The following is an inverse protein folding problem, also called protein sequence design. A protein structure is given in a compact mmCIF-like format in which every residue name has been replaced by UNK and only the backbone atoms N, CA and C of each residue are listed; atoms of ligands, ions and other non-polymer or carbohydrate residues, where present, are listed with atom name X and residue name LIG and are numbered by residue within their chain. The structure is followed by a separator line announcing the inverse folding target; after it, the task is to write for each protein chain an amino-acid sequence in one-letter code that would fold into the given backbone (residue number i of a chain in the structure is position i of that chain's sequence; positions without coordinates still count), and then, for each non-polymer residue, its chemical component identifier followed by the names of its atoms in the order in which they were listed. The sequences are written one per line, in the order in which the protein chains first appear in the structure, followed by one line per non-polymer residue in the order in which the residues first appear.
data_IF_711292907032
#
_entry.id   IF_711292907032
#
_cell.length_a   1.000
_cell.length_b   1.000
_cell.length_c   1.000
_cell.angle_alpha   90.00
_cell.angle_beta   90.00
_cell.angle_gamma   90.00
#
_symmetry.space_group_name_H-M   'P 1'
#
loop_
_entity.id
_entity.type
_entity.pdbx_description
1 polymer ?
#
# COMPACT_ATOMS: atom_id res chain seq x y z
N UNK A 1 4.66 9.51 0.18
CA UNK A 1 5.56 9.49 -0.52
C UNK A 1 4.49 10.57 -1.80
N UNK A 2 4.77 11.54 -2.38
CA UNK A 2 4.03 12.11 -3.71
C UNK A 2 3.86 12.00 -4.79
N UNK A 3 2.47 11.63 -5.43
CA UNK A 3 2.57 11.48 -7.00
C UNK A 3 3.00 12.18 -8.30
N UNK A 4 3.12 13.49 -8.20
CA UNK A 4 3.47 14.02 -8.58
C UNK A 4 5.09 14.01 -8.98
N UNK A 5 5.73 13.59 -7.86
CA UNK A 5 7.19 13.07 -8.15
C UNK A 5 7.57 11.74 -8.64
N UNK A 6 7.00 10.86 -8.34
CA UNK A 6 6.49 9.63 -9.10
C UNK A 6 6.35 9.61 -10.19
N UNK A 7 5.51 10.24 -10.91
CA UNK A 7 4.87 10.50 -12.21
C UNK A 7 6.00 11.29 -12.67
N UNK A 8 6.72 12.22 -12.14
CA UNK A 8 7.76 12.91 -12.93
C UNK A 8 9.01 12.08 -12.69
N UNK A 9 9.54 10.75 -12.10
CA UNK A 9 10.41 10.25 -12.02
C UNK A 9 10.55 8.62 -13.31
N UNK A 10 9.14 8.73 -13.47
CA UNK A 10 8.55 7.38 -14.74
C UNK A 10 8.51 7.98 -15.82
N UNK A 11 8.47 9.66 -15.96
CA UNK A 11 8.27 10.25 -17.49
C UNK A 11 6.43 10.53 -17.40
N UNK A 12 5.87 9.60 -17.38
CA UNK A 12 4.83 9.51 -17.09
C UNK A 12 3.87 8.58 -16.79
N UNK A 13 2.39 8.65 -16.06
CA UNK A 13 1.66 7.67 -15.61
C UNK A 13 1.54 6.49 -16.34
N UNK A 14 1.65 6.45 -17.83
CA UNK A 14 1.52 5.40 -18.28
C UNK A 14 2.42 4.34 -18.49
N UNK A 15 3.56 4.67 -18.28
CA UNK A 15 4.97 4.38 -17.84
C UNK A 15 4.72 3.41 -16.64
N UNK A 16 4.53 4.53 -15.39
CA UNK A 16 4.38 3.76 -14.50
C UNK A 16 3.29 2.97 -14.04
N UNK A 17 2.36 2.80 -14.81
CA UNK A 17 0.99 1.38 -14.90
C UNK A 17 1.53 0.53 -15.50
N UNK A 18 2.53 0.60 -16.23
CA UNK A 18 3.06 -0.37 -16.92
C UNK A 18 3.99 -1.38 -16.24
N UNK A 19 5.28 -0.65 -15.60
CA UNK A 19 5.84 -1.00 -14.08
C UNK A 19 4.97 -1.83 -13.32
N UNK A 20 4.13 -1.41 -12.79
CA UNK A 20 3.26 -1.76 -11.77
C UNK A 20 2.46 -2.53 -11.99
N UNK A 21 2.18 -2.95 -13.96
CA UNK A 21 0.85 -4.16 -14.36
C UNK A 21 -0.20 -3.69 -13.57
N UNK A 22 -0.73 -2.82 -13.68
CA UNK A 22 -2.00 -2.16 -13.09
C UNK A 22 -2.33 -1.02 -14.07
N UNK A 23 -3.67 -0.82 -14.03
CA UNK A 23 -4.35 0.09 -15.30
C UNK A 23 -3.94 1.97 -14.78
N UNK A 24 -3.86 2.50 -16.40
CA UNK A 24 -3.40 4.00 -15.60
C UNK A 24 -4.69 4.37 -14.88
N UNK A 25 -6.03 4.14 -15.00
CA UNK A 25 -7.08 4.40 -14.19
C UNK A 25 -7.08 4.72 -13.02
N UNK A 26 -6.44 3.57 -12.14
CA UNK A 26 -5.90 3.50 -10.83
C UNK A 26 -4.96 4.58 -10.30
N UNK A 27 -4.05 4.92 -11.20
CA UNK A 27 -3.10 5.74 -10.57
C UNK A 27 -3.45 7.87 -10.89
N UNK A 28 -4.73 7.50 -11.45
CA UNK A 28 -5.72 8.75 -11.49
C UNK A 28 -6.53 8.69 -10.31
N UNK A 29 -6.87 7.84 -9.91
CA UNK A 29 -7.44 7.72 -8.94
C UNK A 29 -6.95 8.00 -6.93
N UNK A 30 -5.34 7.89 -7.63
CA UNK A 30 -4.68 8.07 -6.67
C UNK A 30 -4.80 9.44 -5.61
N UNK A 31 -4.72 9.71 -4.84
CA UNK A 31 -4.82 11.18 -3.91
C UNK A 31 -3.93 11.83 -4.44
N UNK A 32 -3.00 13.15 -3.82
CA UNK A 32 -1.89 13.90 -3.57
C UNK A 32 -0.46 12.68 -3.10
N UNK A 33 -0.67 11.95 -2.21
CA UNK A 33 -0.26 11.10 -1.35
C UNK A 33 -0.54 9.76 -2.19
N UNK A 34 0.40 8.87 -2.53
CA UNK A 34 -0.18 7.53 -2.84
C UNK A 34 -0.12 6.58 -2.19
N UNK A 35 -0.90 5.59 -2.01
CA UNK A 35 -1.13 4.68 -0.89
C UNK A 35 -0.11 4.04 -0.34
N UNK A 36 0.17 3.43 0.72
CA UNK A 36 1.27 3.20 1.52
C UNK A 36 1.96 1.84 0.59
N UNK A 37 1.00 1.06 0.23
CA UNK A 37 1.38 -0.11 -0.50
C UNK A 37 1.43 0.01 -1.56
N UNK A 38 1.83 0.78 -2.30
CA UNK A 38 2.03 1.21 -3.29
C UNK A 38 3.33 1.89 -3.64
N UNK A 39 3.83 3.01 -2.45
CA UNK A 39 4.78 3.22 -2.24
C UNK A 39 6.07 2.35 -1.82
N UNK A 40 5.77 1.08 -1.14
CA UNK A 40 6.75 -0.03 -0.63
C UNK A 40 7.10 -0.02 -2.03
N UNK A 41 6.14 -0.67 -3.09
CA UNK A 41 6.41 -1.50 -4.41
C UNK A 41 7.20 -0.60 -4.89
N UNK A 42 7.13 0.89 -4.92
CA UNK A 42 7.96 1.51 -5.80
C UNK A 42 8.99 1.67 -5.46
N UNK A 43 9.39 1.77 -4.53
CA UNK A 43 10.48 1.54 -3.64
C UNK A 43 11.74 0.36 -4.07
N UNK A 44 10.91 -0.29 -3.97
CA UNK A 44 11.22 -2.03 -3.80
C UNK A 44 11.67 -1.67 -5.61
N UNK A 45 11.06 -1.86 -6.44
CA UNK A 45 11.24 -1.35 -7.73
C UNK A 45 12.33 -0.25 -8.58
N UNK A 46 12.45 0.58 -8.13
CA UNK A 46 13.41 1.80 -8.02
C UNK A 46 14.51 1.67 -7.56
N UNK A 47 14.60 0.56 -6.14
CA UNK A 47 16.00 0.23 -5.64
C UNK A 47 16.07 1.47 -4.55
N UNK A 48 15.50 2.27 -4.31
CA UNK A 48 15.66 3.10 -3.23
C UNK A 48 15.81 4.42 -4.09
N UNK A 49 15.93 4.86 -4.72
CA UNK A 49 15.54 6.08 -5.75
C UNK A 49 14.57 6.76 -5.63
N UNK A 50 13.58 6.78 -5.15
CA UNK A 50 12.20 6.80 -4.31
C UNK A 50 11.81 6.19 -3.32
N UNK A 51 12.52 7.49 -2.13
CA UNK A 51 12.67 6.58 -0.50
C UNK A 51 10.84 6.81 -0.46
N UNK A 52 10.95 6.50 0.50
CA UNK A 52 9.01 5.82 1.05
C UNK A 52 9.86 6.56 2.67
N UNK A 53 8.66 7.56 2.87
CA UNK A 53 8.59 7.95 4.28
C UNK A 53 7.32 7.57 4.68
N UNK A 54 7.62 6.88 6.39
CA UNK A 54 6.84 6.26 6.81
C UNK A 54 5.82 7.94 7.63
N UNK A 55 6.56 8.49 7.66
CA UNK A 55 5.93 9.89 8.12
C UNK A 55 4.53 10.33 7.95
N UNK A 56 4.90 10.37 6.58
CA UNK A 56 3.18 10.54 5.53
C UNK A 56 2.14 9.29 5.56
N UNK A 57 2.12 8.27 6.71
CA UNK A 57 1.37 7.63 6.39
C UNK A 57 0.63 7.01 7.97
N UNK A 58 1.36 7.69 9.04
CA UNK A 58 1.12 7.63 10.16
C UNK A 58 -0.32 7.72 10.88
N UNK A 59 -0.97 7.19 10.93
CA UNK A 59 -2.27 7.25 11.38
C UNK A 59 -2.73 7.96 12.51
N UNK A 60 -3.03 8.85 12.44
CA UNK A 60 -3.01 9.67 13.97
C UNK A 60 -4.42 8.69 14.94
N UNK A 61 -4.36 8.24 16.04
CA UNK A 61 -4.83 7.04 16.21
C UNK A 61 -6.54 7.78 16.85
N UNK A 62 -6.24 9.40 16.97
CA UNK A 62 -7.36 10.03 17.44
C UNK A 62 -8.51 10.19 16.04
N UNK A 63 -8.31 9.97 14.75
CA UNK A 63 -8.67 10.50 13.29
C UNK A 63 -9.50 9.14 12.96
N UNK A 64 -10.19 8.39 13.45
CA UNK A 64 -11.68 7.46 12.84
C UNK A 64 -11.81 8.92 12.32
N UNK A 65 -12.16 8.07 10.64
CA UNK A 65 -13.66 8.15 9.77
C UNK A 65 -12.41 8.99 8.43
N UNK A 66 -12.50 8.45 7.21
CA UNK A 66 -13.22 8.19 6.44
C UNK A 66 -12.25 7.44 4.99
N UNK A 67 -12.84 6.19 4.82
CA UNK A 67 -13.06 5.32 3.41
C UNK A 67 -11.69 4.72 3.59
N UNK A 68 -11.93 3.21 4.18
CA UNK A 68 -11.78 2.34 3.26
C UNK A 68 -11.43 1.18 4.17
N UNK A 69 -12.15 -0.05 4.37
CA UNK A 69 -11.70 -1.22 4.70
C UNK A 69 -10.50 -2.57 4.28
N UNK A 70 -9.64 -2.41 4.98
CA UNK A 70 -8.85 -3.59 4.96
C UNK A 70 -8.75 -4.12 6.88
N UNK A 71 -10.32 -5.07 7.22
CA UNK A 71 -9.38 -6.05 7.86
C UNK A 71 -8.52 -6.59 6.79
N UNK A 72 -7.22 -6.50 7.69
CA UNK A 72 -6.24 -7.65 7.50
C UNK A 72 -6.62 -8.37 8.92
N UNK A 73 -7.15 -9.82 9.25
CA UNK A 73 -7.27 -10.77 9.79
C UNK A 73 -5.61 -11.11 10.66
N UNK A 74 -5.33 -10.45 11.11
CA UNK A 74 -4.04 -11.00 12.22
C UNK A 74 -4.65 -12.29 13.20
N UNK A 75 -4.03 -13.67 12.37
CA UNK A 75 -4.24 -14.70 13.55
C UNK A 75 -3.08 -15.23 13.26
N UNK A 76 -2.81 -14.14 14.88
CA UNK A 76 -1.20 -14.97 15.39
C UNK A 76 -1.99 -16.24 16.22
N UNK A 77 -1.52 -17.29 15.36
CA UNK A 77 -0.70 -18.05 15.64
C UNK A 77 -1.01 -19.48 17.53
N UNK A 78 -0.86 -20.66 16.61
CA UNK A 78 0.38 -21.60 17.62
C UNK A 78 -0.92 -22.43 18.67
N UNK A 79 -0.89 -23.60 18.56
CA UNK A 79 -0.88 -24.66 19.42
C UNK A 79 -1.82 -24.60 20.26
N UNK A 80 -2.56 -26.07 20.31
CA UNK A 80 -3.24 -26.20 21.22
C UNK A 80 -3.97 -27.28 20.76
N UNK A 81 -3.23 -28.45 20.86
CA UNK A 81 -4.08 -30.02 20.47
C UNK A 81 -5.28 -30.53 21.71
N UNK A 82 -6.62 -29.61 20.98
CA UNK A 82 -7.81 -29.89 22.01
C UNK A 82 -8.45 -31.05 20.82
N UNK A 83 -8.75 -32.57 21.34
CA UNK A 83 -9.09 -33.22 20.95
C UNK A 83 -10.88 -32.47 21.12
N UNK A 84 -11.54 -32.88 20.66
CA UNK A 84 -13.17 -32.75 20.34
C UNK A 84 -13.43 -34.21 19.67
N UNK A 85 -13.35 -35.17 19.50
CA UNK A 85 -14.58 -36.27 18.80
C UNK A 85 -15.80 -35.82 19.98
N UNK A 86 -16.66 -36.00 18.85
CA UNK A 86 -18.17 -37.13 19.04
C UNK A 86 -19.03 -36.82 18.14
N UNK A 87 -19.81 -38.02 17.54
CA UNK A 87 -20.61 -38.64 17.06
C UNK A 87 -21.56 -38.04 16.28
#
# INVERSE_FOLDING_TARGET
MYKSYVIKYFNSAAALARTLNINRASISTWNEIIPEKRALQIERITAGALTYDPALYIKSPFTQNKSSKTEYCNKETNIGLAKCENF
#
